data_IF_385591643134
#
_entry.id   IF_385591643134
#
_cell.length_a   1.000
_cell.length_b   1.000
_cell.length_c   1.000
_cell.angle_alpha   90.00
_cell.angle_beta   90.00
_cell.angle_gamma   90.00
#
_symmetry.space_group_name_H-M   'P 1'
#
loop_
_entity.id
_entity.type
_entity.pdbx_description
1 polymer ?
#
# COMPACT_ATOMS: atom_id res chain seq x y z
N UNK A 1 10.04 -24.31 2.94
CA UNK A 1 10.60 -23.00 2.18
C UNK A 1 9.11 -22.53 2.60
N UNK A 2 9.31 -20.96 2.10
CA UNK A 2 8.15 -20.22 3.39
C UNK A 2 7.97 -19.01 2.65
N UNK A 3 6.99 -17.89 3.26
CA UNK A 3 6.70 -16.45 2.39
C UNK A 3 7.45 -15.56 2.85
N UNK A 4 8.08 -14.92 1.94
CA UNK A 4 8.79 -13.75 1.88
C UNK A 4 8.87 -12.81 2.60
N UNK A 5 7.20 -12.27 2.24
CA UNK A 5 6.86 -11.56 2.97
C UNK A 5 5.21 -11.68 3.07
N UNK A 6 4.29 -10.57 3.72
CA UNK A 6 2.98 -10.91 4.36
C UNK A 6 2.14 -9.37 3.93
N UNK A 7 0.36 -9.98 3.53
CA UNK A 7 0.09 -8.90 3.34
C UNK A 7 -0.73 -8.75 4.21
N UNK A 8 -1.73 -7.41 4.43
CA UNK A 8 -2.60 -7.21 5.71
C UNK A 8 -3.86 -7.69 4.87
N UNK A 9 -4.21 -8.63 6.42
CA UNK A 9 -5.88 -9.03 6.06
C UNK A 9 -6.90 -8.30 4.49
N UNK A 10 -6.80 -7.00 5.01
CA UNK A 10 -8.19 -6.16 3.93
C UNK A 10 -7.17 -6.17 2.74
N UNK A 11 -5.80 -6.12 2.35
CA UNK A 11 -5.76 -6.10 1.47
C UNK A 11 -5.53 -7.31 0.27
N UNK A 12 -5.51 -6.59 -1.02
CA UNK A 12 -4.98 -7.98 -1.72
C UNK A 12 -3.94 -7.99 -2.63
N UNK A 13 -3.62 -8.60 -3.39
CA UNK A 13 -2.65 -8.86 -4.43
C UNK A 13 -1.26 -10.08 -4.10
N UNK A 14 -0.20 -9.57 -4.91
CA UNK A 14 0.54 -10.21 -4.52
C UNK A 14 1.80 -10.80 -3.50
N UNK A 15 2.05 -12.40 -3.39
CA UNK A 15 2.82 -12.68 -2.00
C UNK A 15 3.59 -13.47 -2.96
N UNK A 16 5.19 -12.81 -2.40
CA UNK A 16 6.09 -13.81 -2.55
C UNK A 16 6.33 -15.14 -1.40
N UNK A 17 6.80 -16.43 -2.44
CA UNK A 17 7.39 -17.41 -1.20
C UNK A 17 7.95 -18.12 -2.18
N UNK A 18 8.82 -18.66 -1.49
CA UNK A 18 10.11 -19.42 -1.59
C UNK A 18 9.55 -21.09 -1.71
N UNK A 19 9.95 -21.85 -2.99
CA UNK A 19 10.02 -23.18 -2.95
C UNK A 19 10.80 -24.33 -2.59
N UNK A 20 12.13 -23.63 -2.26
CA UNK A 20 13.32 -23.91 -1.73
C UNK A 20 13.81 -23.52 -0.71
N UNK A 21 14.89 -23.97 0.03
CA UNK A 21 15.78 -23.09 1.20
C UNK A 21 16.56 -22.20 0.93
N UNK A 22 17.48 -22.51 -0.91
CA UNK A 22 18.12 -21.68 -1.27
C UNK A 22 17.41 -20.41 -1.92
N UNK A 23 16.28 -20.95 -2.42
CA UNK A 23 15.59 -19.75 -2.85
C UNK A 23 15.05 -18.46 -2.11
N UNK A 24 14.51 -19.60 -0.70
CA UNK A 24 14.27 -18.49 0.62
C UNK A 24 15.34 -17.40 0.71
N UNK A 25 16.69 -18.21 1.15
CA UNK A 25 18.21 -17.25 1.79
C UNK A 25 18.40 -16.30 0.60
N UNK A 26 17.93 -16.55 -0.92
CA UNK A 26 18.29 -15.58 -1.87
C UNK A 26 17.63 -14.29 -1.84
N UNK A 27 15.82 -15.30 -1.63
CA UNK A 27 14.95 -13.78 -1.60
C UNK A 27 15.06 -13.16 -0.68
N UNK A 28 15.04 -13.54 0.84
CA UNK A 28 15.15 -12.70 2.04
C UNK A 28 16.35 -11.96 1.59
N UNK A 29 17.77 -12.34 1.04
CA UNK A 29 18.51 -10.93 1.13
C UNK A 29 18.02 -10.22 0.04
N UNK A 30 17.50 -10.12 -0.98
CA UNK A 30 17.07 -9.56 -2.35
C UNK A 30 16.16 -8.28 -1.55
N UNK A 31 15.05 -8.90 -0.36
CA UNK A 31 14.55 -8.19 0.19
C UNK A 31 15.18 -7.44 1.39
N UNK A 32 15.96 -7.86 1.87
CA UNK A 32 17.05 -7.16 2.56
C UNK A 32 17.46 -5.86 2.08
N UNK A 33 17.95 -6.14 0.64
CA UNK A 33 19.35 -5.48 0.39
C UNK A 33 17.91 -4.31 -1.05
N UNK A 34 17.09 -4.44 -1.08
CA UNK A 34 15.77 -3.37 -1.32
C UNK A 34 15.90 -3.90 -2.83
N UNK A 35 16.26 -5.06 -3.34
CA UNK A 35 16.41 -5.35 -4.58
C UNK A 35 14.80 -5.93 -5.14
N UNK A 36 13.70 -6.17 -4.17
CA UNK A 36 12.61 -6.39 -4.73
C UNK A 36 11.84 -5.47 -4.79
N UNK A 37 11.29 -4.67 -5.68
CA UNK A 37 10.53 -3.42 -5.61
C UNK A 37 8.90 -3.63 -5.62
N UNK A 38 7.98 -3.08 -4.70
CA UNK A 38 6.82 -3.47 -4.38
C UNK A 38 5.93 -2.31 -4.53
N UNK A 39 5.09 -2.39 -5.47
CA UNK A 39 4.76 -1.52 -5.46
C UNK A 39 2.82 -1.83 -5.51
N UNK A 40 1.83 -1.29 -5.02
CA UNK A 40 0.65 -1.22 -4.93
C UNK A 40 -0.05 -0.57 -5.31
N UNK A 41 -1.66 -0.45 -5.62
CA UNK A 41 -2.28 0.30 -6.06
C UNK A 41 -3.61 0.56 -5.18
N UNK A 42 -3.85 2.06 -4.68
CA UNK A 42 -4.75 2.49 -3.05
C UNK A 42 -5.73 3.37 -3.98
N UNK A 43 -6.88 3.38 -3.52
CA UNK A 43 -7.81 4.26 -3.77
C UNK A 43 -7.70 4.98 -2.06
N UNK A 44 -7.53 6.12 -2.27
CA UNK A 44 -7.65 7.13 -0.92
C UNK A 44 -9.15 8.37 -0.76
N UNK A 45 -9.66 8.60 0.46
CA UNK A 45 -10.57 9.48 0.21
C UNK A 45 -9.87 10.79 0.08
N UNK A 46 -10.35 12.23 -0.58
CA UNK A 46 -10.19 12.74 -0.46
C UNK A 46 -9.40 13.34 -1.94
N UNK A 47 -8.93 14.55 -2.14
CA UNK A 47 -8.18 14.92 -3.73
C UNK A 47 -6.44 14.99 -2.98
N UNK A 48 -5.67 14.58 -4.23
CA UNK A 48 -4.21 14.82 -3.86
C UNK A 48 -3.92 16.17 -4.53
N UNK A 49 -3.29 16.64 -3.17
CA UNK A 49 -2.56 17.95 -3.29
C UNK A 49 -1.55 18.76 -3.86
N UNK A 50 -1.01 16.97 -4.62
CA UNK A 50 0.59 16.74 -5.23
C UNK A 50 0.37 16.04 -5.79
N UNK A 51 1.08 15.62 -6.94
CA UNK A 51 1.10 14.53 -8.04
C UNK A 51 1.59 13.41 -7.39
N UNK A 52 2.64 14.00 -6.58
CA UNK A 52 3.94 12.85 -6.41
C UNK A 52 4.40 13.33 -4.47
N UNK A 53 4.55 12.57 -3.48
CA UNK A 53 5.03 12.40 -2.40
C UNK A 53 6.21 11.32 -2.19
N UNK A 54 7.27 11.89 -1.55
CA UNK A 54 8.01 11.07 -0.93
C UNK A 54 8.11 10.68 0.31
N UNK A 55 7.15 10.10 0.84
CA UNK A 55 6.90 9.93 2.82
C UNK A 55 7.95 8.81 3.18
N UNK A 56 8.80 9.76 3.90
CA UNK A 56 10.12 9.65 4.87
C UNK A 56 9.80 9.37 6.38
N UNK A 57 8.92 8.91 7.07
CA UNK A 57 8.50 8.82 8.19
C UNK A 57 8.72 7.72 9.19
N UNK A 58 8.73 7.93 10.52
CA UNK A 58 9.03 6.74 11.59
C UNK A 58 7.63 5.85 11.43
N UNK A 59 7.21 4.91 11.97
CA UNK A 59 6.19 3.98 12.27
C UNK A 59 6.42 3.56 13.86
N UNK A 60 5.74 3.92 14.84
CA UNK A 60 5.55 2.77 16.00
C UNK A 60 4.65 1.89 15.50
N UNK A 61 4.84 0.82 15.86
CA UNK A 61 4.47 -0.44 15.98
C UNK A 61 3.35 -0.96 17.07
N UNK A 62 2.26 -0.35 17.05
CA UNK A 62 1.32 -0.36 18.01
C UNK A 62 0.01 -1.16 17.55
N UNK A 63 -1.13 -1.69 18.16
CA UNK A 63 -2.41 -2.29 17.59
C UNK A 63 -2.62 -1.88 16.93
N UNK A 64 -2.94 -0.60 16.84
CA UNK A 64 -3.02 0.88 16.03
C UNK A 64 -1.85 1.45 15.17
N UNK A 65 -0.82 1.04 14.56
CA UNK A 65 0.25 1.82 13.95
C UNK A 65 0.15 2.93 13.91
N UNK A 66 1.28 4.21 13.90
CA UNK A 66 1.25 5.54 13.45
C UNK A 66 2.40 5.98 13.64
N UNK A 67 2.51 6.55 12.68
CA UNK A 67 3.40 8.06 12.88
C UNK A 67 4.09 8.43 13.57
N UNK A 68 5.02 7.96 14.08
CA UNK A 68 5.25 8.65 15.96
C UNK A 68 7.40 8.45 15.94
N UNK A 69 7.54 9.59 16.12
CA UNK A 69 9.61 9.28 16.15
C UNK A 69 9.46 8.22 17.08
N UNK A 70 9.40 8.35 17.90
CA UNK A 70 10.05 7.03 18.58
C UNK A 70 9.55 5.53 17.65
N UNK A 71 9.18 5.58 16.55
CA UNK A 71 9.02 4.44 15.30
C UNK A 71 10.08 3.87 15.07
N UNK A 72 10.02 2.94 14.01
CA UNK A 72 10.86 2.77 13.17
C UNK A 72 11.18 3.39 11.71
N UNK A 73 12.34 3.58 11.21
CA UNK A 73 12.07 4.14 9.49
C UNK A 73 11.08 2.84 8.46
N UNK A 74 10.20 4.10 7.94
CA UNK A 74 9.39 3.84 7.17
C UNK A 74 9.44 4.70 5.82
N UNK A 75 9.56 4.18 4.39
CA UNK A 75 9.54 5.11 3.13
C UNK A 75 8.78 4.56 2.12
N UNK A 76 7.75 5.40 1.76
CA UNK A 76 7.21 5.09 0.79
C UNK A 76 7.15 6.62 -0.13
N UNK A 77 7.10 6.09 -1.44
CA UNK A 77 6.73 6.91 -2.82
C UNK A 77 5.44 6.88 -3.15
N UNK A 78 4.40 8.18 -2.88
CA UNK A 78 3.17 8.26 -3.51
C UNK A 78 3.04 8.83 -4.82
N UNK A 79 2.47 8.10 -5.96
CA UNK A 79 2.40 9.31 -6.86
C UNK A 79 0.37 8.86 -7.18
N UNK A 80 0.07 10.08 -7.43
CA UNK A 80 -1.19 10.53 -7.35
C UNK A 80 -1.88 10.19 -9.07
N UNK A 81 -2.63 9.43 -9.47
CA UNK A 81 -3.00 9.30 -10.47
C UNK A 81 -3.90 9.69 -11.46
N UNK A 82 -5.39 9.87 -11.06
CA UNK A 82 -6.30 10.54 -10.33
C UNK A 82 -7.55 10.51 -9.42
N UNK A 83 -8.02 11.70 -9.52
CA UNK A 83 -9.06 11.91 -8.74
C UNK A 83 -10.54 11.78 -9.63
N UNK A 84 -11.49 11.66 -8.51
CA UNK A 84 -12.58 11.35 -8.87
C UNK A 84 -13.80 11.98 -7.70
N UNK A 85 -14.75 12.69 -8.45
CA UNK A 85 -15.51 12.78 -7.36
C UNK A 85 -17.26 11.97 -7.31
N UNK A 86 -17.82 11.73 -6.20
CA UNK A 86 -19.06 10.88 -6.14
C UNK A 86 -20.14 12.31 -6.50
N UNK A 87 -20.91 12.12 -7.08
CA UNK A 87 -22.13 13.23 -7.45
C UNK A 87 -21.68 14.60 -7.41
N UNK A 88 -22.72 15.54 -6.82
CA UNK A 88 -21.98 16.81 -6.65
C UNK A 88 -22.01 16.71 -5.31
N UNK A 89 -22.09 16.05 -4.49
CA UNK A 89 -21.62 15.88 -2.91
C UNK A 89 -19.92 16.21 -2.95
N UNK A 90 -19.48 16.54 -1.53
CA UNK A 90 -17.84 17.04 -0.93
C UNK A 90 -16.74 15.77 -1.26
N UNK A 91 -17.71 14.64 -1.97
CA UNK A 91 -16.90 13.44 -1.89
C UNK A 91 -16.08 13.25 -2.49
N UNK A 92 -14.70 13.30 -2.69
CA UNK A 92 -14.04 13.10 -3.00
C UNK A 92 -12.99 11.59 -3.53
N UNK A 93 -12.48 11.07 -4.30
CA UNK A 93 -11.36 9.67 -4.07
C UNK A 93 -10.29 10.12 -4.96
N UNK A 94 -8.96 9.70 -4.78
CA UNK A 94 -7.91 9.64 -5.53
C UNK A 94 -7.30 8.74 -5.61
N UNK A 95 -6.94 8.01 -6.99
CA UNK A 95 -6.17 6.46 -7.29
C UNK A 95 -4.56 6.80 -6.54
N UNK A 96 -3.75 6.26 -6.25
CA UNK A 96 -2.46 6.33 -6.02
C UNK A 96 -1.55 4.80 -6.08
N UNK A 97 -0.58 4.80 -6.89
CA UNK A 97 0.08 3.99 -7.23
C UNK A 97 1.38 4.40 -5.88
N UNK A 98 1.60 3.16 -5.49
CA UNK A 98 2.43 3.63 -3.92
C UNK A 98 3.58 2.24 -4.07
N UNK A 99 4.83 2.98 -3.67
CA UNK A 99 6.43 2.40 -3.92
C UNK A 99 6.20 2.45 -2.30
N UNK A 100 6.71 0.73 -1.97
CA UNK A 100 7.01 1.16 -0.64
C UNK A 100 8.87 0.61 -0.94
N UNK A 101 9.53 1.28 0.30
CA UNK A 101 11.14 0.53 0.37
C UNK A 101 11.27 -0.29 1.69
N UNK A 102 10.64 0.08 2.74
CA UNK A 102 10.13 -0.55 4.10
C UNK A 102 9.09 -1.58 4.25
N UNK A 103 9.29 -2.08 4.99
CA UNK A 103 7.60 -3.14 5.23
C UNK A 103 7.23 -2.87 6.76
N UNK A 104 7.08 -2.13 7.30
CA UNK A 104 6.12 -1.54 8.24
C UNK A 104 4.88 -2.20 8.31
N UNK A 105 4.12 -2.68 9.66
CA UNK A 105 3.16 -3.67 9.66
C UNK A 105 2.06 -1.85 9.11
N UNK A 106 1.12 -1.57 8.79
CA UNK A 106 0.16 -1.08 8.22
C UNK A 106 0.77 0.09 7.38
N UNK A 107 1.96 0.28 7.02
CA UNK A 107 2.73 0.90 6.24
C UNK A 107 1.81 2.07 5.40
N UNK A 108 1.69 1.74 4.37
CA UNK A 108 0.97 2.32 3.42
C UNK A 108 -0.60 2.90 3.83
N UNK A 109 -1.43 2.18 4.65
CA UNK A 109 -1.97 2.68 5.34
C UNK A 109 -2.25 3.84 6.27
N UNK A 110 -1.13 3.94 7.28
CA UNK A 110 -0.37 4.95 8.09
C UNK A 110 -0.19 6.39 7.27
N UNK A 111 0.75 6.01 6.36
CA UNK A 111 0.80 7.12 5.38
C UNK A 111 0.01 7.50 4.64
N UNK A 112 -0.90 6.74 3.87
CA UNK A 112 -2.25 7.49 2.92
C UNK A 112 -2.85 8.50 4.49
N UNK A 113 -3.03 8.22 5.36
CA UNK A 113 -3.67 8.92 6.47
C UNK A 113 -2.72 9.92 6.78
N UNK A 114 -1.86 9.75 7.00
CA UNK A 114 -0.80 10.65 7.16
C UNK A 114 -0.79 12.03 6.32
N UNK A 115 -0.89 11.82 4.77
CA UNK A 115 -0.87 12.46 3.68
C UNK A 115 -2.66 12.65 3.76
N UNK A 116 -3.27 13.00 4.49
CA UNK A 116 -4.80 13.31 4.64
C UNK A 116 -5.53 12.41 2.95
N UNK A 117 -5.48 11.34 2.77
CA UNK A 117 -5.46 10.84 1.61
C UNK A 117 -5.54 9.20 2.23
N UNK A 118 -6.59 9.03 3.58
CA UNK A 118 -6.38 7.70 4.08
C UNK A 118 -7.57 6.89 3.29
N UNK A 119 -7.21 5.23 2.98
CA UNK A 119 -7.23 4.44 2.63
C UNK A 119 -8.68 4.27 2.42
N UNK A 120 -9.55 4.18 1.79
CA UNK A 120 -10.75 3.91 1.39
C UNK A 120 -11.34 2.66 2.06
N UNK A 121 -12.38 2.58 2.58
CA UNK A 121 -13.59 1.41 3.69
C UNK A 121 -12.20 0.93 4.94
N UNK A 122 -11.10 1.77 5.11
CA UNK A 122 -10.51 1.84 6.26
C UNK A 122 -11.07 1.88 7.66
N UNK A 123 -11.38 0.98 8.29
CA UNK A 123 -11.87 1.23 9.33
C UNK A 123 -10.97 1.71 10.45
N UNK A 124 -9.99 1.10 10.34
CA UNK A 124 -8.58 1.50 11.57
C UNK A 124 -8.18 2.92 11.46
N UNK A 125 -7.82 3.58 10.22
CA UNK A 125 -7.25 4.58 9.61
C UNK A 125 -8.17 5.77 9.56
N UNK A 126 -9.36 5.29 9.05
CA UNK A 126 -10.52 6.31 8.43
C UNK A 126 -11.89 5.69 9.19
N UNK A 127 -12.07 6.24 10.26
CA UNK A 127 -13.08 5.49 10.98
C UNK A 127 -14.31 7.26 10.42
N UNK A 128 -14.84 7.15 9.38
CA UNK A 128 -16.03 7.95 8.76
C UNK A 128 -17.17 7.47 7.92
N UNK A 129 -17.68 7.89 7.49
CA UNK A 129 -19.25 7.55 6.76
C UNK A 129 -18.26 6.15 5.72
N UNK A 130 -19.80 5.21 5.78
CA UNK A 130 -18.86 3.96 5.21
C UNK A 130 -18.97 3.81 3.71
N UNK A 131 -17.80 3.59 3.15
CA UNK A 131 -17.63 3.50 1.55
C UNK A 131 -18.40 2.12 1.14
N UNK A 132 -19.09 1.72 0.50
CA UNK A 132 -18.94 0.24 0.17
C UNK A 132 -18.21 0.51 -0.93
N UNK A 133 -17.03 -0.77 -0.88
CA UNK A 133 -16.57 -0.56 -2.45
C UNK A 133 -17.73 -2.01 -3.24
N UNK A 134 -17.87 -1.74 -4.72
CA UNK A 134 -19.09 -2.76 -5.27
C UNK A 134 -17.82 -3.75 -5.44
N UNK A 135 -18.74 -5.03 -4.93
CA UNK A 135 -17.80 -6.21 -5.84
C UNK A 135 -17.05 -6.27 -7.15
N UNK A 136 -16.09 -5.71 -7.55
CA UNK A 136 -15.50 -6.19 -9.09
C UNK A 136 -14.40 -6.96 -8.98
N UNK A 137 -14.82 -8.52 -9.97
CA UNK A 137 -14.08 -9.28 -9.71
C UNK A 137 -12.46 -8.92 -10.54
N UNK A 138 -11.19 -9.15 -9.56
CA UNK A 138 -10.51 -9.20 -10.17
C UNK A 138 -10.19 -9.97 -11.18
N UNK A 139 -9.73 -9.32 -12.59
CA UNK A 139 -9.54 -10.14 -13.90
C UNK A 139 -7.98 -10.03 -13.98
N UNK A 140 -7.36 -11.48 -13.90
CA UNK A 140 -6.19 -11.76 -13.82
C UNK A 140 -5.62 -11.46 -15.04
N UNK A 141 -6.41 -11.56 -16.52
CA UNK A 141 -5.91 -11.52 -17.81
C UNK A 141 -5.45 -10.10 -18.16
N UNK A 142 -6.16 -9.19 -17.45
CA UNK A 142 -5.09 -7.31 -17.62
C UNK A 142 -3.62 -7.07 -17.02
N UNK A 143 -3.10 -7.80 -16.44
CA UNK A 143 -1.66 -7.76 -15.56
C UNK A 143 -0.48 -8.88 -15.89
N UNK A 144 -0.71 -9.38 -16.66
CA UNK A 144 0.35 -10.30 -17.08
C UNK A 144 1.01 -9.89 -18.70
N UNK A 145 0.64 -8.94 -19.34
CA UNK A 145 0.38 -9.36 -20.77
C UNK A 145 1.98 -8.67 -21.39
N UNK A 146 3.40 -8.38 -20.43
CA UNK A 146 4.51 -7.77 -20.58
C UNK A 146 5.88 -7.67 -19.99
N UNK A 147 5.45 -9.40 -19.46
CA UNK A 147 7.00 -9.49 -18.73
C UNK A 147 7.57 -10.40 -20.35
N UNK A 148 8.00 -10.46 -21.44
CA UNK A 148 8.95 -11.05 -22.02
C UNK A 148 9.76 -11.56 -21.32
N UNK A 149 10.30 -12.72 -21.24
CA UNK A 149 11.45 -13.59 -21.29
C UNK A 149 12.27 -13.13 -22.58
#
# INVERSE_FOLDING_TARGET
>A
YGFIHRLDTPSSGLILAATSFQGYSCLEWQMYTYRIEREYFVFGSGVAQASELDVARRILDTPTARVDERGRPAHSRLRFLADARRGPGPEAFCSVAIRIHTGRRHQIRVHMQHCDCPSVADSRYSPGPSVRLSPVPWRADAAIGGLGV
#
